data_IF_703896862867
#
_entry.id   IF_703896862867
#
_cell.length_a   1.000
_cell.length_b   1.000
_cell.length_c   1.000
_cell.angle_alpha   90.00
_cell.angle_beta   90.00
_cell.angle_gamma   90.00
#
_symmetry.space_group_name_H-M   'P 1'
#
loop_
_entity.id
_entity.type
_entity.pdbx_description
1 polymer ?
#
# COMPACT_ATOMS: atom_id res chain seq x y z
N UNK A 1 13.36 15.09 -8.03
CA UNK A 1 12.29 15.40 -7.95
C UNK A 1 11.21 14.94 -7.95
N UNK A 2 10.92 14.16 -9.26
CA UNK A 2 9.52 13.54 -9.74
C UNK A 2 9.87 12.41 -8.56
N UNK A 3 10.64 11.18 -8.42
CA UNK A 3 10.32 10.22 -7.72
C UNK A 3 10.03 10.74 -6.35
N UNK A 4 10.14 11.78 -5.56
CA UNK A 4 9.82 12.52 -4.19
C UNK A 4 9.10 12.73 -4.12
N UNK A 5 8.05 13.23 -5.31
CA UNK A 5 6.25 14.11 -5.45
C UNK A 5 5.74 12.67 -4.49
N UNK A 6 6.06 11.20 -5.56
CA UNK A 6 5.24 9.90 -4.59
C UNK A 6 5.84 9.40 -3.03
N UNK A 7 5.22 8.87 -2.40
CA UNK A 7 5.37 8.76 -0.85
C UNK A 7 4.85 9.45 0.11
N UNK A 8 5.29 9.44 1.05
CA UNK A 8 4.98 9.88 2.44
C UNK A 8 6.50 10.38 2.95
N UNK A 9 6.66 11.10 3.49
CA UNK A 9 7.43 12.14 4.85
C UNK A 9 7.32 11.27 5.85
N UNK A 10 8.17 11.48 6.56
CA UNK A 10 8.06 10.52 8.29
C UNK A 10 7.26 11.88 9.42
N UNK A 11 7.08 10.94 9.84
CA UNK A 11 5.73 11.36 11.03
C UNK A 11 7.01 11.84 12.21
N UNK A 12 8.17 10.62 12.20
CA UNK A 12 8.94 11.08 13.10
C UNK A 12 9.75 12.13 13.08
N UNK A 13 10.28 12.91 14.06
CA UNK A 13 11.02 14.12 14.33
C UNK A 13 12.62 13.08 13.89
N UNK A 14 13.51 13.68 12.60
CA UNK A 14 14.63 13.38 12.25
C UNK A 14 14.51 12.31 11.90
N UNK A 15 12.94 11.70 11.60
CA UNK A 15 13.12 10.59 10.71
C UNK A 15 12.84 10.37 9.22
N UNK A 16 13.86 9.38 8.92
CA UNK A 16 13.85 9.11 7.09
C UNK A 16 12.38 9.12 5.97
N UNK A 17 12.05 10.06 5.24
CA UNK A 17 11.18 9.53 4.52
C UNK A 17 10.93 8.44 3.64
N UNK A 18 9.49 7.95 3.41
CA UNK A 18 9.47 6.91 2.37
C UNK A 18 8.87 7.31 0.94
N UNK A 19 9.95 7.90 -0.08
CA UNK A 19 9.23 7.95 -1.44
C UNK A 19 9.36 6.92 -2.60
N UNK A 20 8.44 7.17 -3.36
CA UNK A 20 8.46 6.08 -4.52
C UNK A 20 7.47 5.08 -4.62
N UNK A 21 7.63 4.45 -5.41
CA UNK A 21 6.75 3.10 -5.49
C UNK A 21 7.51 2.05 -4.95
N UNK A 22 6.72 0.59 -4.81
CA UNK A 22 7.21 -0.42 -3.88
C UNK A 22 5.93 -1.69 -4.87
N UNK A 23 6.68 -2.38 -5.51
CA UNK A 23 5.66 -4.03 -5.48
C UNK A 23 5.27 -4.47 -4.31
N UNK A 24 4.01 -4.39 -4.11
CA UNK A 24 3.18 -4.60 -3.12
C UNK A 24 2.35 -6.28 -3.33
N UNK A 25 3.28 -7.37 -3.45
CA UNK A 25 2.33 -8.56 -2.94
C UNK A 25 1.57 -8.99 -2.58
N UNK A 26 0.26 -9.24 -2.39
CA UNK A 26 -0.73 -9.53 -2.14
C UNK A 26 -1.04 -10.72 -1.64
N UNK A 27 -1.04 -11.61 -0.72
CA UNK A 27 -1.46 -12.88 -1.09
C UNK A 27 -2.40 -13.47 0.42
N UNK A 28 -2.56 -14.40 -0.04
CA UNK A 28 -4.09 -14.87 1.43
C UNK A 28 -5.61 -15.06 1.08
N UNK A 29 -6.40 -14.40 2.43
CA UNK A 29 -7.66 -13.98 2.14
C UNK A 29 -7.85 -13.09 1.52
N UNK A 30 -7.71 -12.80 0.41
CA UNK A 30 -8.23 -11.66 -0.55
C UNK A 30 -8.88 -12.06 -1.24
N UNK A 31 -9.87 -11.25 -2.08
CA UNK A 31 -10.50 -11.79 -3.09
C UNK A 31 -9.79 -11.68 -4.50
N UNK A 32 -8.94 -10.51 -4.69
CA UNK A 32 -7.84 -10.71 -5.77
C UNK A 32 -6.51 -10.59 -5.05
N UNK A 33 -5.91 -11.63 -4.98
CA UNK A 33 -4.39 -11.77 -4.84
C UNK A 33 -3.33 -11.70 -5.91
N UNK A 34 -2.38 -9.98 -6.05
CA UNK A 34 -2.04 -10.12 -6.71
C UNK A 34 -0.64 -9.05 -6.47
N UNK A 35 0.18 -9.38 -6.78
CA UNK A 35 1.43 -8.10 -7.25
C UNK A 35 0.94 -6.46 -7.61
N UNK A 36 0.87 -5.12 -6.99
CA UNK A 36 0.53 -3.98 -7.04
C UNK A 36 1.95 -3.00 -7.07
N UNK A 37 2.05 -2.25 -7.66
CA UNK A 37 2.94 -1.05 -8.10
C UNK A 37 1.93 -0.07 -7.33
N UNK A 38 2.67 0.15 -6.04
CA UNK A 38 1.59 1.23 -5.88
C UNK A 38 2.52 2.28 -4.78
N UNK A 39 2.20 3.37 -4.50
CA UNK A 39 3.31 5.10 -3.83
C UNK A 39 3.17 4.11 -2.42
N UNK A 40 4.32 4.28 -1.74
CA UNK A 40 4.82 3.99 -0.29
C UNK A 40 4.12 5.32 0.77
N UNK A 41 3.26 4.89 1.94
CA UNK A 41 2.60 5.28 2.48
C UNK A 41 0.99 4.78 2.35
N UNK A 42 0.49 5.02 1.55
CA UNK A 42 -0.61 3.89 1.03
C UNK A 42 -1.21 3.48 2.75
N UNK A 43 -2.52 3.83 2.75
CA UNK A 43 -2.96 2.72 3.67
C UNK A 43 -3.16 1.10 3.54
N UNK A 44 -3.44 0.51 4.39
CA UNK A 44 -2.83 -0.27 4.12
C UNK A 44 -4.68 -1.00 4.21
N UNK A 45 -5.42 -0.38 4.62
CA UNK A 45 -7.17 -0.74 4.02
C UNK A 45 -7.56 0.07 2.84
N UNK A 46 -6.63 0.80 1.93
CA UNK A 46 -6.58 1.11 1.12
C UNK A 46 -6.68 -0.17 -0.23
N UNK A 47 -4.92 -0.76 -0.04
CA UNK A 47 -4.54 -2.34 -0.61
C UNK A 47 -5.56 -2.66 -0.60
N UNK A 48 -6.22 -3.35 0.72
CA UNK A 48 -6.80 -4.65 0.57
C UNK A 48 -8.48 -4.47 -0.05
N UNK A 49 -9.14 -3.12 0.38
CA UNK A 49 -10.69 -2.42 -0.17
C UNK A 49 -10.81 -2.35 -1.44
N UNK A 50 -9.71 -1.66 -1.87
CA UNK A 50 -9.80 -0.85 -3.29
C UNK A 50 -8.92 -1.95 -4.38
N UNK A 51 -7.81 -2.14 -4.09
CA UNK A 51 -7.11 -2.85 -5.12
C UNK A 51 -6.94 -4.49 -4.89
N UNK A 52 -7.32 -5.09 -3.85
CA UNK A 52 -7.45 -6.29 -3.73
C UNK A 52 -8.89 -6.80 -3.45
N UNK A 53 -9.91 -5.96 -3.96
CA UNK A 53 -11.36 -6.23 -3.40
C UNK A 53 -11.89 -6.54 -2.56
N UNK A 54 -11.43 -6.52 -1.21
CA UNK A 54 -11.91 -6.71 0.25
C UNK A 54 -11.34 -7.95 0.73
N UNK A 55 -11.59 -8.62 2.07
CA UNK A 55 -11.31 -9.50 2.78
C UNK A 55 -12.17 -10.67 2.01
N UNK A 56 -11.88 -12.14 1.83
CA UNK A 56 -11.98 -13.07 1.14
C UNK A 56 -13.73 -13.48 1.89
N UNK A 57 -15.04 -13.63 1.45
CA UNK A 57 -15.90 -14.04 2.75
C UNK A 57 -16.53 -12.51 3.35
N UNK A 58 -15.63 -11.90 3.44
CA UNK A 58 -16.45 -10.57 4.73
C UNK A 58 -15.70 -11.22 5.60
N UNK A 59 -16.18 -9.88 6.92
CA UNK A 59 -16.52 -10.40 8.02
C UNK A 59 -17.77 -11.05 8.45
N UNK A 60 -18.23 -12.77 8.41
CA UNK A 60 -19.36 -12.64 8.73
C UNK A 60 -18.67 -13.17 9.89
#
# INVERSE_FOLDING_TARGET
EWWKKMGVESTLPGGMPSYGTKLMGVSGHVNKPNTYELELGIPLRMLVEKHCGGMRNGKK
#
